data_IF_465557128841
#
_entry.id   IF_465557128841
#
_cell.length_a   1.000
_cell.length_b   1.000
_cell.length_c   1.000
_cell.angle_alpha   90.00
_cell.angle_beta   90.00
_cell.angle_gamma   90.00
#
_symmetry.space_group_name_H-M   'P 1'
#
loop_
_entity.id
_entity.type
_entity.pdbx_description
1 polymer ?
#
# COMPACT_ATOMS: atom_id res chain seq x y z
N UNK A 1 -5.19 -12.52 -2.91
CA UNK A 1 -5.02 -11.21 -1.84
C UNK A 1 -3.50 -10.27 -2.15
N UNK A 2 -3.23 -11.51 -2.24
CA UNK A 2 -1.31 -10.72 -2.46
C UNK A 2 -1.10 -9.75 -3.55
N UNK A 3 -0.58 -8.45 -3.47
CA UNK A 3 -0.10 -7.17 -4.37
C UNK A 3 -1.61 -7.07 -4.93
N UNK A 4 -2.76 -7.21 -4.13
CA UNK A 4 -4.31 -6.19 -4.49
C UNK A 4 -4.04 -4.94 -3.78
N UNK A 5 -4.98 -4.21 -4.89
CA UNK A 5 -5.18 -2.58 -3.60
C UNK A 5 -6.76 -3.15 -3.11
N UNK A 6 -6.94 -2.81 -1.97
CA UNK A 6 -7.87 -2.22 -1.83
C UNK A 6 -8.30 -1.10 -1.30
N UNK A 7 -9.38 -0.62 -0.82
CA UNK A 7 -9.45 0.58 -0.07
C UNK A 7 -9.81 0.09 1.54
N UNK A 8 -9.11 0.92 2.36
CA UNK A 8 -9.38 0.14 3.61
C UNK A 8 -9.55 0.96 5.01
N UNK A 9 -9.82 0.79 6.12
CA UNK A 9 -10.49 1.64 6.69
C UNK A 9 -9.30 1.53 8.03
N UNK A 10 -7.85 2.57 7.83
CA UNK A 10 -6.69 2.94 8.42
C UNK A 10 -6.73 3.80 10.31
N UNK A 11 -8.31 3.95 10.93
CA UNK A 11 -8.21 4.26 11.76
C UNK A 11 -7.46 3.58 12.94
N UNK A 12 -7.41 2.53 12.93
CA UNK A 12 -6.46 1.48 13.77
C UNK A 12 -4.95 1.74 14.07
N UNK A 13 -4.63 2.39 12.84
CA UNK A 13 -2.75 2.83 12.38
C UNK A 13 -2.73 4.28 12.86
N UNK A 14 -3.67 5.05 11.91
CA UNK A 14 -3.74 6.74 11.90
C UNK A 14 -5.35 7.07 12.00
N UNK A 15 -5.62 7.70 13.61
CA UNK A 15 -6.94 8.11 13.84
C UNK A 15 -7.32 9.12 12.92
N UNK A 16 -6.55 9.78 12.55
CA UNK A 16 -6.47 10.99 11.28
C UNK A 16 -7.00 10.56 10.16
N UNK A 17 -6.30 9.32 9.79
CA UNK A 17 -6.57 8.48 8.27
C UNK A 17 -8.28 8.10 8.64
N UNK A 18 -9.13 8.30 7.49
CA UNK A 18 -10.15 7.68 7.17
C UNK A 18 -9.90 6.00 6.96
N UNK A 19 -10.57 6.51 5.61
CA UNK A 19 -10.66 5.24 4.24
C UNK A 19 -9.57 5.71 3.28
N UNK A 20 -8.10 4.94 3.23
CA UNK A 20 -7.22 5.33 2.24
C UNK A 20 -6.91 3.90 1.02
N UNK A 21 -6.83 4.02 -0.27
CA UNK A 21 -5.77 2.75 -0.86
C UNK A 21 -4.87 2.45 -0.11
N UNK A 22 -5.16 1.13 -0.32
CA UNK A 22 -3.76 0.19 0.19
C UNK A 22 -3.03 -0.81 -0.83
N UNK A 23 -1.78 -1.07 -0.54
CA UNK A 23 -1.33 -2.28 -1.08
C UNK A 23 -1.10 -3.62 -0.25
N UNK A 24 -1.99 -4.70 -0.63
CA UNK A 24 -1.57 -6.18 0.39
C UNK A 24 -0.60 -6.47 -0.36
N UNK A 25 0.60 -6.74 0.85
CA UNK A 25 1.99 -7.39 0.12
C UNK A 25 2.20 -8.52 1.25
N UNK A 26 1.37 -8.96 2.10
CA UNK A 26 1.46 -9.70 2.86
C UNK A 26 0.49 -10.97 3.41
N UNK A 27 0.39 -11.49 3.58
CA UNK A 27 -1.16 -12.24 4.29
C UNK A 27 -0.51 -13.36 5.55
N UNK A 28 -1.03 -13.49 6.62
CA UNK A 28 -0.86 -14.18 7.58
C UNK A 28 -2.36 -14.44 8.57
N UNK A 29 -2.56 -15.19 8.42
CA UNK A 29 -4.36 -15.71 9.14
C UNK A 29 -5.24 -14.61 8.92
N UNK A 30 -5.55 -13.87 9.72
CA UNK A 30 -6.88 -12.92 9.84
C UNK A 30 -6.45 -11.70 9.39
N UNK A 31 -5.00 -11.86 9.13
CA UNK A 31 -4.03 -10.16 9.36
C UNK A 31 -3.25 -9.90 7.70
N UNK A 32 -2.95 -8.57 7.36
CA UNK A 32 -2.73 -8.43 6.11
C UNK A 32 -1.72 -7.48 6.49
N UNK A 33 -0.34 -7.77 5.64
CA UNK A 33 0.52 -6.27 5.46
C UNK A 33 0.61 -5.45 4.45
N UNK A 34 0.11 -4.26 4.38
CA UNK A 34 0.19 -3.73 3.89
C UNK A 34 0.53 -2.12 4.01
N UNK A 35 0.65 -1.57 2.91
CA UNK A 35 1.69 -0.43 2.41
C UNK A 35 0.21 0.69 1.53
N UNK A 36 0.34 1.97 2.59
CA UNK A 36 -0.36 3.11 1.81
C UNK A 36 0.19 3.87 0.79
N UNK A 37 -1.39 4.12 0.17
CA UNK A 37 -1.29 5.19 -1.11
C UNK A 37 -1.74 6.52 -0.50
N UNK A 38 -0.64 7.04 -0.97
CA UNK A 38 -1.22 8.68 -0.59
C UNK A 38 -0.99 9.43 -2.13
N UNK A 39 -1.74 10.49 -2.34
CA UNK A 39 -1.42 11.21 -3.70
C UNK A 39 -0.64 12.33 -3.12
N UNK A 40 0.14 12.46 -1.97
CA UNK A 40 1.36 13.29 -1.64
C UNK A 40 2.39 12.69 -1.85
N UNK A 41 3.65 12.88 -2.79
CA UNK A 41 5.22 12.22 -2.44
C UNK A 41 5.91 13.50 -2.35
N UNK A 42 6.90 13.24 -1.26
CA UNK A 42 8.09 13.98 -1.21
C UNK A 42 8.71 13.87 -2.34
N UNK A 43 8.73 15.32 -2.90
CA UNK A 43 10.17 14.94 -4.27
C UNK A 43 11.20 15.20 -3.61
N UNK A 44 11.94 15.16 -2.36
CA UNK A 44 13.23 14.70 -2.35
C UNK A 44 13.41 13.60 -1.86
N UNK A 45 12.65 12.56 -2.02
CA UNK A 45 12.53 11.22 -1.15
C UNK A 45 11.89 10.28 -2.20
N UNK A 46 12.39 10.13 -3.59
CA UNK A 46 11.94 9.19 -4.12
C UNK A 46 11.45 7.41 -4.20
N UNK A 47 12.52 7.24 -3.32
CA UNK A 47 12.80 5.77 -3.00
C UNK A 47 12.15 5.62 -2.00
N UNK A 48 11.06 6.56 -1.12
CA UNK A 48 9.72 6.19 -0.43
C UNK A 48 8.51 5.99 -1.14
N UNK A 49 8.83 5.87 -2.42
CA UNK A 49 7.37 6.21 -3.19
C UNK A 49 7.65 5.18 -4.64
N UNK A 50 6.31 4.20 -4.89
CA UNK A 50 6.40 4.17 -5.78
C UNK A 50 4.75 4.22 -6.76
N UNK A 51 4.83 5.15 -7.68
CA UNK A 51 4.06 5.47 -8.29
C UNK A 51 3.04 4.72 -9.23
N UNK A 52 1.60 5.15 -8.56
CA UNK A 52 0.47 4.15 -9.42
C UNK A 52 -0.24 4.46 -10.57
N UNK A 53 0.11 4.99 -11.77
CA UNK A 53 -0.05 5.38 -13.44
C UNK A 53 -1.41 4.78 -13.59
N UNK A 54 -2.41 4.47 -12.86
CA UNK A 54 -3.18 3.44 -13.71
C UNK A 54 -4.79 3.84 -13.48
N UNK A 55 -5.74 4.11 -14.49
CA UNK A 55 -6.75 4.94 -14.29
C UNK A 55 -7.99 4.56 -13.52
N UNK A 56 -7.76 3.25 -12.90
CA UNK A 56 -9.01 3.12 -11.34
C UNK A 56 -8.23 3.83 -10.63
N UNK A 57 -6.70 3.96 -10.62
CA UNK A 57 -6.54 4.50 -9.21
C UNK A 57 -5.36 5.18 -9.48
N UNK A 58 -5.14 6.32 -8.66
CA UNK A 58 -3.53 6.90 -9.14
C UNK A 58 -2.82 7.51 -7.83
N UNK A 59 -1.76 7.54 -7.83
CA UNK A 59 -0.86 8.20 -6.28
C UNK A 59 0.03 7.63 -6.54
N UNK A 60 0.88 7.39 -5.28
CA UNK A 60 2.12 6.81 -4.61
C UNK A 60 2.14 6.18 -3.79
N UNK A 61 2.62 4.72 -3.86
CA UNK A 61 3.17 3.87 -2.63
C UNK A 61 3.85 3.96 -1.62
N UNK A 62 3.73 4.08 -0.47
CA UNK A 62 4.40 4.66 0.61
C UNK A 62 5.14 3.63 1.34
N UNK A 63 6.51 2.97 0.58
CA UNK A 63 7.14 1.69 1.00
C UNK A 63 7.87 1.65 1.94
N UNK A 64 8.14 3.02 2.63
CA UNK A 64 9.19 2.72 3.98
C UNK A 64 7.99 2.06 4.79
N UNK A 65 6.99 2.36 4.95
CA UNK A 65 6.19 2.12 5.92
C UNK A 65 5.34 1.19 6.03
N UNK A 66 4.89 -0.10 6.69
CA UNK A 66 3.93 -0.89 6.20
C UNK A 66 3.15 -1.34 7.86
N UNK A 67 2.00 -1.64 7.49
CA UNK A 67 1.08 -2.17 9.10
C UNK A 67 0.30 -3.27 8.52
N UNK A 68 0.24 -3.88 9.66
CA UNK A 68 -0.22 -4.99 9.80
C UNK A 68 -1.52 -4.76 10.35
N UNK A 69 -2.78 -5.03 9.85
CA UNK A 69 -4.13 -5.00 10.12
C UNK A 69 -5.22 -6.15 9.89
N UNK A 70 -6.29 -6.36 10.47
CA UNK A 70 -7.41 -7.33 10.49
C UNK A 70 -7.52 -7.15 9.16
N UNK A 71 -7.67 -8.34 8.54
CA UNK A 71 -8.49 -8.68 7.27
C UNK A 71 -9.96 -7.40 7.43
N UNK A 72 -10.53 -7.49 8.42
CA UNK A 72 -11.95 -6.99 8.08
C UNK A 72 -11.76 -5.56 7.89
N UNK A 73 -10.69 -4.82 7.81
CA UNK A 73 -10.58 -3.16 7.90
C UNK A 73 -10.47 -2.92 6.21
N UNK A 74 -10.47 -4.63 5.53
CA UNK A 74 -10.32 -4.22 4.17
C UNK A 74 -11.80 -3.74 3.51
N UNK A 75 -11.91 -3.03 2.58
CA UNK A 75 -13.24 -2.37 2.04
C UNK A 75 -13.45 -2.97 0.83
N UNK A 76 -13.25 -2.30 -0.23
CA UNK A 76 -13.51 -2.16 -1.42
C UNK A 76 -12.09 -2.97 -2.27
N UNK A 77 -12.74 -3.73 -3.18
CA UNK A 77 -11.60 -4.16 -3.90
C UNK A 77 -11.02 -3.15 -5.10
N UNK A 78 -10.12 -2.81 -5.39
CA UNK A 78 -9.73 -1.88 -6.92
C UNK A 78 -9.01 -2.56 -7.44
N UNK A 79 -8.08 -3.27 -7.68
CA UNK A 79 -7.52 -4.21 -8.70
C UNK A 79 -6.50 -4.43 -8.00
N UNK A 80 -5.73 -5.84 -9.03
CA UNK A 80 -4.55 -5.93 -8.46
C UNK A 80 -3.30 -5.06 -9.51
N UNK A 81 -2.03 -4.80 -8.62
CA UNK A 81 -0.97 -4.68 -9.02
C UNK A 81 -0.38 -4.88 -10.88
N UNK A 82 0.19 -3.67 -11.37
CA UNK A 82 0.71 -5.07 -12.52
C UNK A 82 2.37 -5.17 -11.75
N UNK A 83 2.97 -6.43 -13.01
CA UNK A 83 4.10 -6.92 -13.11
C UNK A 83 4.93 -5.97 -12.10
N UNK A 84 5.23 -4.68 -13.30
CA UNK A 84 6.12 -3.79 -13.20
C UNK A 84 5.66 -3.08 -11.55
N UNK A 85 4.59 -2.82 -11.26
CA UNK A 85 4.66 -2.28 -9.62
C UNK A 85 5.18 -3.38 -8.86
N UNK A 86 4.44 -4.45 -8.41
CA UNK A 86 5.10 -4.85 -7.84
C UNK A 86 6.70 -5.28 -7.72
N UNK A 87 7.08 -5.61 -8.87
CA UNK A 87 8.63 -5.52 -9.04
C UNK A 87 9.20 -4.03 -8.31
N UNK A 88 8.43 -2.77 -8.61
CA UNK A 88 8.91 -1.83 -8.01
C UNK A 88 8.77 -1.63 -6.73
N UNK A 89 7.63 -2.16 -6.09
CA UNK A 89 7.57 -2.28 -4.43
C UNK A 89 8.46 -2.87 -3.75
N UNK A 90 9.01 -3.80 -4.30
CA UNK A 90 9.84 -5.06 -4.36
C UNK A 90 10.95 -5.18 -4.15
N UNK A 91 11.79 -3.79 -4.85
CA UNK A 91 12.58 -3.80 -5.39
C UNK A 91 13.06 -2.15 -4.07
N UNK A 92 12.33 -1.44 -4.05
CA UNK A 92 12.15 0.15 -2.88
C UNK A 92 12.15 -0.72 -2.00
N UNK A 93 11.04 -1.46 -1.59
CA UNK A 93 10.81 -1.87 0.08
C UNK A 93 12.15 -2.82 0.47
N UNK A 94 12.97 -3.40 -0.18
CA UNK A 94 13.83 -4.09 0.35
C UNK A 94 14.94 -2.85 1.03
N UNK A 95 15.21 -1.77 0.42
CA UNK A 95 15.63 -0.62 1.09
C UNK A 95 15.53 -0.77 2.81
N UNK A 96 14.35 -0.83 3.09
CA UNK A 96 13.85 -0.24 4.46
C UNK A 96 13.82 -2.02 5.01
N UNK A 97 14.07 -3.09 4.99
CA UNK A 97 14.56 -4.10 5.52
C UNK A 97 15.24 -4.51 6.45
N UNK A 98 15.14 -4.30 7.39
CA UNK A 98 16.27 -5.05 8.60
C UNK A 98 16.79 -6.42 9.30
#
# INVERSE_FOLDING_TARGET
>A
MKYSIYYANMRCVHPEKKTRPVVVVAEQGNRVKVHCVTCRCKVDRPDFYVPLNHYMISGNVEVKRSYWIDKRFLLDYVRDCTTSEIEAINTKAANFRH
#
